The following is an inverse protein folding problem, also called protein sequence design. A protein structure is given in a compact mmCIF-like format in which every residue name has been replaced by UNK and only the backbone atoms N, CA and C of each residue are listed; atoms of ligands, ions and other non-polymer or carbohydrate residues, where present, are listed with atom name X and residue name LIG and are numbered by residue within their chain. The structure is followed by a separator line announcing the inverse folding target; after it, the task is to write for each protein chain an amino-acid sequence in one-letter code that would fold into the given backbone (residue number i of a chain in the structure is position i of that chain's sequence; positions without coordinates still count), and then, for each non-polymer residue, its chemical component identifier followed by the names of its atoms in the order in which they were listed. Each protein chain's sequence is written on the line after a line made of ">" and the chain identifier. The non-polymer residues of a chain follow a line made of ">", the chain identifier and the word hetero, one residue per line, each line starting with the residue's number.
data_IF_046494547862
#
_entry.id   IF_046494547862
#
_cell.length_a   1.000
_cell.length_b   1.000
_cell.length_c   1.000
_cell.angle_alpha   90.00
_cell.angle_beta   90.00
_cell.angle_gamma   90.00
#
_symmetry.space_group_name_H-M   'P 1'
#
loop_
_entity.id
_entity.type
_entity.pdbx_description
1 polymer ?
#
# COMPACT_ATOMS: atom_id res chain seq x y z
N UNK A 1 8.09 -11.22 15.51
CA UNK A 1 8.03 -10.46 14.33
C UNK A 1 7.42 -9.16 14.35
N UNK A 2 8.18 -8.16 13.94
CA UNK A 2 7.78 -6.78 13.76
C UNK A 2 6.85 -6.55 12.89
N UNK A 3 6.12 -5.26 13.10
CA UNK A 3 5.36 -4.77 11.67
C UNK A 3 5.87 -4.71 10.38
N UNK A 4 7.51 -4.28 10.97
CA UNK A 4 8.13 -3.95 9.46
C UNK A 4 8.22 -5.46 8.66
N UNK A 5 8.91 -6.59 9.35
CA UNK A 5 8.94 -7.44 9.22
C UNK A 5 7.82 -8.14 8.23
N UNK A 6 6.63 -8.01 8.91
CA UNK A 6 5.57 -8.86 8.54
C UNK A 6 5.14 -8.02 7.24
N UNK A 7 5.42 -6.49 7.07
CA UNK A 7 5.09 -5.70 5.98
C UNK A 7 6.52 -6.40 4.08
N UNK A 8 7.20 -6.82 4.81
CA UNK A 8 7.70 -7.61 4.20
C UNK A 8 7.98 -8.90 3.63
N UNK A 9 7.48 -9.51 4.64
CA UNK A 9 7.08 -10.99 4.18
C UNK A 9 5.69 -10.61 3.51
N UNK A 10 4.64 -9.58 3.60
CA UNK A 10 3.60 -9.94 2.86
C UNK A 10 3.57 -9.42 1.39
N UNK A 11 4.77 -8.59 1.20
CA UNK A 11 5.42 -7.98 0.04
C UNK A 11 5.74 -9.31 -0.57
N UNK A 12 6.86 -9.95 -0.74
CA UNK A 12 7.96 -11.02 -0.59
C UNK A 12 6.83 -12.19 -1.57
N UNK A 13 5.14 -12.48 -0.42
CA UNK A 13 4.87 -13.46 -1.40
C UNK A 13 3.69 -13.06 -2.66
N UNK A 14 3.92 -11.48 -3.18
CA UNK A 14 3.22 -11.28 -4.24
C UNK A 14 4.71 -9.96 -5.21
N UNK A 15 5.93 -10.05 -4.73
CA UNK A 15 7.07 -9.66 -5.42
C UNK A 15 7.32 -10.15 -6.96
N UNK A 16 6.67 -10.97 -7.01
CA UNK A 16 6.56 -12.05 -8.79
C UNK A 16 5.69 -11.61 -9.63
N UNK A 17 4.78 -10.89 -9.25
CA UNK A 17 3.88 -10.02 -10.25
C UNK A 17 5.05 -8.31 -11.13
N UNK A 18 4.09 -8.10 -12.30
CA UNK A 18 4.46 -6.85 -12.13
C UNK A 18 4.18 -5.60 -12.17
N UNK A 19 3.39 -6.06 -11.63
CA UNK A 19 2.12 -5.22 -10.87
C UNK A 19 1.80 -4.89 -9.58
N UNK A 20 2.42 -4.70 -8.81
CA UNK A 20 1.73 -4.13 -7.11
C UNK A 20 1.11 -3.19 -6.57
N UNK A 21 -0.14 -3.41 -6.08
CA UNK A 21 -0.78 -2.69 -5.27
C UNK A 21 -0.83 -2.59 -3.98
N UNK A 22 -0.51 -1.84 -3.16
CA UNK A 22 -0.04 -1.94 -2.02
C UNK A 22 -0.90 -0.62 -0.99
N UNK A 23 -1.94 -0.89 -0.75
CA UNK A 23 -3.01 0.26 -0.19
C UNK A 23 -2.35 0.21 1.53
N UNK A 24 -1.83 1.29 2.04
CA UNK A 24 -1.93 1.97 3.31
C UNK A 24 -1.93 3.06 4.13
N UNK A 25 -3.52 2.80 4.08
CA UNK A 25 -4.82 3.81 4.75
C UNK A 25 -4.25 4.50 5.81
N UNK A 26 -3.85 3.34 6.53
CA UNK A 26 -3.22 3.52 8.10
C UNK A 26 -1.69 5.02 7.87
N UNK A 27 -1.17 4.24 7.22
CA UNK A 27 0.45 4.17 7.04
C UNK A 27 1.02 3.74 8.27
N UNK A 28 0.57 2.13 8.21
CA UNK A 28 1.32 1.46 9.00
C UNK A 28 2.37 1.04 8.20
N UNK A 29 3.42 1.62 7.12
CA UNK A 29 4.22 1.02 6.62
C UNK A 29 5.04 2.06 6.50
N UNK A 30 4.79 3.51 7.39
CA UNK A 30 5.78 4.67 7.49
C UNK A 30 7.19 4.05 8.00
N UNK A 31 7.30 2.89 8.67
CA UNK A 31 9.05 2.66 9.11
C UNK A 31 9.43 1.84 8.49
N UNK A 32 8.53 1.03 7.22
CA UNK A 32 9.10 0.42 6.67
C UNK A 32 9.26 0.59 5.24
N UNK A 33 9.01 1.64 5.00
CA UNK A 33 9.31 2.32 3.56
C UNK A 33 10.55 2.26 3.04
N UNK A 34 11.22 2.33 3.55
CA UNK A 34 12.87 2.32 3.45
C UNK A 34 13.40 0.87 2.86
N UNK A 35 12.67 -0.09 3.63
CA UNK A 35 12.80 -1.42 3.46
C UNK A 35 11.74 -2.04 2.05
N UNK A 36 10.84 -1.25 2.02
CA UNK A 36 10.10 -1.39 0.60
C UNK A 36 10.34 -1.01 -0.26
N UNK A 37 11.05 0.32 -0.40
CA UNK A 37 12.14 0.89 -1.53
C UNK A 37 13.20 -0.02 -1.75
N UNK A 38 14.00 -0.45 -0.94
CA UNK A 38 14.61 -1.44 -0.91
C UNK A 38 14.60 -3.10 -1.56
N UNK A 39 13.60 -3.39 -0.85
CA UNK A 39 12.88 -4.68 -1.50
C UNK A 39 12.99 -4.43 -3.22
N UNK A 40 11.89 -3.72 -3.66
CA UNK A 40 11.19 -3.42 -4.89
C UNK A 40 12.68 -2.66 -6.03
N UNK A 41 13.27 -2.54 -5.65
CA UNK A 41 14.61 -1.99 -6.58
C UNK A 41 15.07 -3.32 -6.88
N UNK A 42 15.98 -4.49 -5.11
CA UNK A 42 16.27 -5.32 -5.96
C UNK A 42 15.57 -6.14 -6.52
N UNK A 43 14.34 -6.12 -7.12
CA UNK A 43 13.25 -7.25 -7.59
C UNK A 43 12.65 -6.49 -9.20
N UNK A 44 13.43 -5.03 -8.71
CA UNK A 44 13.55 -4.13 -10.43
C UNK A 44 12.15 -3.82 -10.72
N UNK A 45 11.42 -3.26 -9.52
CA UNK A 45 10.78 -1.61 -9.47
C UNK A 45 10.97 -0.50 -9.08
N UNK A 46 10.34 0.22 -9.61
CA UNK A 46 10.07 1.80 -9.95
C UNK A 46 8.99 1.35 -8.76
N UNK A 47 9.31 2.32 -7.59
CA UNK A 47 8.16 2.55 -6.14
C UNK A 47 7.14 3.75 -6.79
N UNK A 48 6.12 4.11 -6.82
CA UNK A 48 5.10 5.13 -6.68
C UNK A 48 4.64 5.31 -5.38
N UNK A 49 4.93 6.36 -4.31
CA UNK A 49 4.36 6.44 -3.36
C UNK A 49 3.51 7.48 -3.72
N UNK A 50 2.00 7.93 -3.93
CA UNK A 50 0.85 8.79 -3.79
C UNK A 50 0.03 8.90 -3.09
N UNK A 51 -0.35 9.88 -2.47
CA UNK A 51 -1.61 10.50 -1.69
C UNK A 51 -2.39 11.40 -2.62
N UNK A 52 -2.24 11.81 -3.75
CA UNK A 52 -3.21 12.26 -4.37
C UNK A 52 -3.25 12.32 -5.73
N UNK A 53 -4.65 12.35 -6.77
CA UNK A 53 -4.60 12.12 -8.32
C UNK A 53 -3.37 12.53 -9.02
N UNK A 54 -2.99 13.80 -8.75
CA UNK A 54 -2.16 14.50 -9.38
C UNK A 54 -0.91 13.90 -9.59
N UNK A 55 -0.27 14.01 -8.42
CA UNK A 55 1.32 13.45 -8.10
C UNK A 55 1.57 12.03 -8.84
N UNK A 56 -0.07 11.10 -8.60
CA UNK A 56 0.24 9.53 -8.96
C UNK A 56 0.05 9.74 -10.50
N UNK A 57 -0.85 10.72 -11.15
CA UNK A 57 -0.57 10.94 -12.84
C UNK A 57 0.40 11.18 -13.20
N UNK A 58 1.00 12.27 -12.82
CA UNK A 58 2.64 12.99 -13.58
C UNK A 58 3.47 11.86 -13.26
N UNK A 59 3.52 10.88 -12.00
CA UNK A 59 4.70 9.63 -11.77
C UNK A 59 3.99 8.46 -12.52
N UNK A 60 3.18 8.36 -12.54
CA UNK A 60 2.80 7.25 -13.62
C UNK A 60 3.26 7.40 -14.95
N UNK A 61 2.64 8.59 -15.61
CA UNK A 61 2.93 8.67 -16.64
C UNK A 61 4.58 8.96 -17.27
N UNK A 62 5.00 9.35 -16.46
CA UNK A 62 6.90 9.42 -16.44
C UNK A 62 7.28 7.94 -16.64
N UNK A 63 6.89 7.40 -15.99
CA UNK A 63 7.09 6.01 -15.76
C UNK A 63 6.59 5.00 -16.78
N UNK A 64 5.67 5.30 -17.33
CA UNK A 64 4.97 4.76 -18.89
C UNK A 64 5.98 4.72 -19.69
N UNK A 65 6.50 6.06 -19.91
CA UNK A 65 7.56 6.42 -20.68
C UNK A 65 8.44 6.19 -21.12
N UNK A 66 8.79 5.32 -19.69
CA UNK A 66 10.37 5.06 -19.92
C UNK A 66 10.30 3.72 -20.20
N UNK A 67 11.00 3.35 -21.20
CA UNK A 67 11.34 1.71 -21.40
C UNK A 67 12.45 0.87 -20.70
N UNK A 68 13.08 1.05 -19.64
CA UNK A 68 13.13 0.96 -18.74
C UNK A 68 12.65 0.58 -17.55
N UNK A 69 12.09 0.72 -17.11
CA UNK A 69 10.88 0.64 -16.17
C UNK A 69 10.03 -1.00 -16.58
N UNK A 70 10.18 -1.98 -16.39
CA UNK A 70 9.56 -3.32 -16.50
C UNK A 70 8.81 -3.08 -15.31
N UNK A 71 8.33 -3.16 -13.81
CA UNK A 71 7.60 -3.52 -12.76
C UNK A 71 7.42 -1.78 -12.25
N UNK A 72 6.37 -2.09 -11.82
CA UNK A 72 5.78 -0.65 -11.07
C UNK A 72 4.66 -1.01 -9.87
N UNK A 73 4.99 -0.49 -8.68
CA UNK A 73 4.58 -0.82 -7.42
C UNK A 73 3.87 0.50 -6.86
N UNK A 74 2.91 0.32 -6.63
CA UNK A 74 2.05 1.45 -6.07
C UNK A 74 1.80 1.43 -4.42
N UNK A 75 2.06 1.94 -3.94
CA UNK A 75 2.01 2.28 -2.48
C UNK A 75 0.95 3.80 -2.47
N UNK A 76 -0.46 3.13 -2.29
CA UNK A 76 -1.58 4.08 -2.11
C UNK A 76 -2.06 4.48 -0.42
N UNK A 77 -1.43 5.59 -0.45
CA UNK A 77 -1.40 6.26 1.23
C UNK A 77 -3.11 6.91 1.18
N UNK A 78 -3.62 7.01 0.54
CA UNK A 78 -5.18 7.82 0.59
C UNK A 78 -5.55 7.44 2.15
N UNK A 79 -5.57 8.22 2.88
CA UNK A 79 -5.87 8.35 4.24
C UNK A 79 -7.00 7.78 4.35
N UNK A 80 -7.22 6.92 5.12
CA UNK A 80 -8.80 6.09 5.63
C UNK A 80 -10.07 6.97 5.60
N UNK A 81 -9.85 8.16 6.06
CA UNK A 81 -11.30 8.81 6.16
C UNK A 81 -11.57 9.18 4.92
N UNK A 82 -10.62 9.65 3.74
CA UNK A 82 -11.11 10.16 2.45
C UNK A 82 -11.54 8.87 1.93
N UNK A 83 -11.20 7.49 2.22
CA UNK A 83 -11.78 6.07 1.76
C UNK A 83 -13.27 6.44 2.19
N UNK A 84 -13.65 6.67 3.47
CA UNK A 84 -15.44 6.27 3.85
C UNK A 84 -16.02 7.62 3.94
N UNK A 85 -15.36 8.35 4.14
CA UNK A 85 -15.87 10.17 4.01
C UNK A 85 -15.84 10.79 2.98
N UNK A 86 -16.96 10.63 1.61
CA UNK A 86 -16.67 11.28 0.60
C UNK A 86 -17.44 12.51 0.84
N UNK A 87 -17.13 13.54 1.27
CA UNK A 87 -17.51 14.91 0.89
C UNK A 87 -16.94 15.89 -0.02
N UNK A 88 -18.26 16.92 -0.45
CA UNK A 88 -17.98 17.66 -1.70
C UNK A 88 -16.72 18.22 -1.37
N UNK A 89 -16.61 18.12 -0.54
CA UNK A 89 -14.80 18.96 0.15
C UNK A 89 -13.51 18.59 0.54
N UNK A 90 -13.92 16.99 -0.14
CA UNK A 90 -12.60 15.76 0.37
C UNK A 90 -11.76 15.70 -1.09
N UNK A 91 -10.88 15.40 -1.23
CA UNK A 91 -10.64 15.09 -2.51
C UNK A 91 -10.66 13.58 -2.80
N UNK A 92 -11.11 13.14 -3.62
CA UNK A 92 -10.97 11.65 -4.23
C UNK A 92 -9.78 11.07 -4.11
N UNK A 93 -10.16 9.47 -3.91
CA UNK A 93 -9.30 8.94 -3.79
C UNK A 93 -8.26 8.41 -4.54
N UNK A 94 -7.11 7.91 -4.64
CA UNK A 94 -5.72 7.82 -6.03
C UNK A 94 -7.10 6.78 -7.01
N UNK A 95 -7.04 7.31 -8.32
CA UNK A 95 -7.61 6.57 -9.56
C UNK A 95 -6.85 6.09 -10.51
N UNK A 96 -6.83 4.45 -10.72
CA UNK A 96 -5.20 3.77 -11.00
C UNK A 96 -6.13 2.67 -12.25
N UNK A 97 -7.34 3.14 -12.66
CA UNK A 97 -7.90 2.03 -13.33
C UNK A 97 -7.17 1.30 -14.48
N UNK A 98 -5.89 2.51 -15.21
CA UNK A 98 -5.34 1.49 -15.90
C UNK A 98 -4.08 1.25 -15.46
N UNK A 99 -3.96 0.78 -14.15
CA UNK A 99 -2.69 0.05 -13.78
C UNK A 99 -3.72 -1.19 -13.33
N UNK A 100 -4.93 -1.16 -12.80
CA UNK A 100 -5.67 -2.51 -12.10
C UNK A 100 -5.76 -3.08 -13.22
N UNK A 101 -5.76 -3.00 -14.43
CA UNK A 101 -6.30 -3.50 -15.88
C UNK A 101 -4.82 -4.63 -15.65
N UNK A 102 -3.91 -4.09 -15.67
CA UNK A 102 -2.64 -4.75 -15.62
C UNK A 102 -1.97 -5.58 -13.70
N UNK A 103 -2.83 -5.27 -13.14
CA UNK A 103 -2.26 -5.52 -11.59
C UNK A 103 -3.33 -6.93 -11.30
N UNK A 104 -3.06 -7.83 -11.15
CA UNK A 104 -3.89 -9.34 -10.55
C UNK A 104 -4.55 -8.81 -9.35
N UNK A 105 -5.27 -9.48 -8.88
CA UNK A 105 -6.42 -9.39 -7.88
C UNK A 105 -5.26 -9.61 -6.61
N UNK A 106 -4.49 -10.87 -7.15
CA UNK A 106 -3.35 -11.20 -6.00
C UNK A 106 -2.67 -10.23 -5.71
N UNK A 107 -1.99 -9.71 -6.76
CA UNK A 107 -1.04 -8.67 -6.57
C UNK A 107 -1.38 -7.12 -5.62
N UNK A 108 -2.60 -7.36 -5.21
CA UNK A 108 -3.17 -6.23 -4.56
C UNK A 108 -3.63 -6.44 -3.03
N UNK A 109 -2.36 -5.90 -2.15
CA UNK A 109 -2.73 -5.99 -0.45
C UNK A 109 -3.11 -4.95 0.13
N UNK A 110 -3.98 -4.84 1.01
CA UNK A 110 -4.35 -3.61 1.82
C UNK A 110 -3.56 -3.94 2.96
N UNK A 111 -2.43 -3.11 3.56
CA UNK A 111 -2.29 -3.29 4.94
C UNK A 111 -3.49 -3.15 5.80
N UNK A 112 -3.73 -4.05 7.11
CA UNK A 112 -4.35 -4.13 8.04
C UNK A 112 -4.13 -4.96 9.08
N UNK A 113 -4.38 -3.92 10.25
CA UNK A 113 -3.79 -4.06 11.27
C UNK A 113 -4.27 -4.90 12.34
N UNK A 114 -5.29 -4.87 12.22
CA UNK A 114 -6.29 -6.46 12.86
C UNK A 114 -5.19 -7.58 12.33
N UNK A 115 -5.02 -7.60 11.31
CA UNK A 115 -4.39 -9.09 10.47
C UNK A 115 -3.46 -9.15 10.90
N UNK A 116 -2.09 -8.33 11.17
CA UNK A 116 -0.92 -7.89 12.12
C UNK A 116 -1.16 -8.59 13.19
N UNK A 117 -2.09 -7.93 13.85
CA UNK A 117 -2.06 -8.39 15.40
C UNK A 117 -2.57 -9.69 15.65
N UNK A 118 -3.13 -9.83 14.69
CA UNK A 118 -4.14 -11.50 14.22
C UNK A 118 -2.90 -12.45 14.15
N UNK A 119 -1.41 -12.35 13.30
CA UNK A 119 -0.53 -13.06 12.97
C UNK A 119 0.36 -13.07 14.15
N UNK A 120 0.59 -11.88 14.89
CA UNK A 120 1.46 -11.16 15.97
C UNK A 120 1.28 -12.29 16.93
N UNK A 121 -0.01 -12.25 17.14
CA UNK A 121 -0.36 -12.68 18.66
C UNK A 121 -1.19 -13.59 19.05
N UNK A 122 -1.53 -14.36 18.04
CA UNK A 122 -2.76 -15.36 17.37
C UNK A 122 -3.82 -15.59 18.29
N UNK A 123 -4.16 -14.26 18.67
CA UNK A 123 -5.15 -14.32 19.19
C UNK A 123 -6.76 -13.47 17.42
N UNK A 124 -7.59 -14.65 17.39
CA UNK A 124 -8.28 -14.45 16.32
C UNK A 124 -10.10 -13.42 16.60
N UNK A 125 -9.60 -12.94 17.73
CA UNK A 125 -11.10 -12.30 18.48
C UNK A 125 -10.54 -11.04 18.51
N UNK A 126 -9.11 -10.46 17.68
CA UNK A 126 -8.83 -8.67 17.98
C UNK A 126 -10.17 -7.97 17.23
N UNK A 127 -10.43 -7.16 17.60
CA UNK A 127 -11.96 -6.33 17.09
C UNK A 127 -11.34 -5.42 15.50
N UNK A 128 -12.33 -5.19 14.83
CA UNK A 128 -12.39 -4.71 13.77
C UNK A 128 -12.19 -3.27 13.95
N UNK A 129 -12.18 -3.01 14.83
CA UNK A 129 -12.00 -1.28 15.61
C UNK A 129 -10.34 -1.13 15.50
N UNK A 130 -9.51 -1.95 15.54
CA UNK A 130 -8.29 -2.19 15.48
C UNK A 130 -7.52 -1.31 14.62
N UNK A 131 -8.66 -1.32 13.25
CA UNK A 131 -8.14 -0.59 11.75
C UNK A 131 -8.62 1.08 11.74
N UNK A 132 -9.36 1.42 13.03
CA UNK A 132 -9.68 2.80 12.68
C UNK A 132 -8.61 3.57 13.19
N UNK A 133 -8.65 4.89 12.64
CA UNK A 133 -7.95 5.75 12.61
C UNK A 133 -7.18 6.02 14.46
N UNK A 134 -7.90 5.72 15.10
CA UNK A 134 -8.33 6.84 16.36
C UNK A 134 -7.45 5.61 17.29
N UNK A 135 -7.39 4.58 16.92
CA UNK A 135 -6.46 3.00 17.94
C UNK A 135 -5.76 2.31 16.96
N UNK A 136 -5.43 2.88 15.71
CA UNK A 136 -4.48 2.19 14.99
C UNK A 136 -2.82 3.46 15.25
N UNK A 137 -3.12 4.47 15.80
CA UNK A 137 -2.35 5.59 16.73
C UNK A 137 -2.09 5.20 17.85
N UNK A 138 -2.53 4.33 18.42
CA UNK A 138 -2.15 4.12 20.17
C UNK A 138 -1.50 3.08 20.04
N UNK A 139 -0.87 1.83 18.88
CA UNK A 139 -0.10 0.87 18.59
C UNK A 139 0.97 1.20 17.71
N UNK A 140 0.50 2.30 16.62
CA UNK A 140 1.92 2.61 15.34
C UNK A 140 2.39 3.86 15.74
#
# INVERSE_FOLDING_TARGET
>A
MTLKEWVINSLEQIIRYERVLVCDPLGIAKEAYVSIDALANQHGFTVIQASTNLTFRDSYERLLQDPEVGKIMILDQTPYIRLHNRSISSAPPLFYTDFLEKCPLEARISLDLQQYLRDVTGDGNRPQACNEVRFARLMI
#
